data_IF_432536919422
#
_entry.id   IF_432536919422
#
_cell.length_a   1.000
_cell.length_b   1.000
_cell.length_c   1.000
_cell.angle_alpha   90.00
_cell.angle_beta   90.00
_cell.angle_gamma   90.00
#
_symmetry.space_group_name_H-M   'P 1'
#
loop_
_entity.id
_entity.type
_entity.pdbx_description
1 polymer ?
#
# COMPACT_ATOMS: atom_id res chain seq x y z
N UNK A 1 -16.35 13.39 13.07
CA UNK A 1 -17.20 11.98 13.02
C UNK A 1 -16.79 12.13 15.24
N UNK A 2 -17.31 12.19 15.78
CA UNK A 2 -17.04 11.58 17.39
C UNK A 2 -15.99 10.02 16.69
N UNK A 3 -15.17 9.90 17.80
CA UNK A 3 -14.40 8.52 17.90
C UNK A 3 -15.48 8.19 19.05
N UNK A 4 -16.44 7.15 18.46
CA UNK A 4 -17.50 6.60 19.17
C UNK A 4 -16.71 5.57 20.43
N UNK A 5 -17.22 6.20 21.25
CA UNK A 5 -16.40 5.52 22.59
C UNK A 5 -17.12 3.71 22.48
N UNK A 6 -17.63 3.40 21.75
CA UNK A 6 -18.86 2.36 21.31
C UNK A 6 -17.72 1.23 20.57
N UNK A 7 -16.69 0.99 21.00
CA UNK A 7 -15.59 -0.24 20.50
C UNK A 7 -16.40 -1.04 21.95
N UNK A 8 -16.23 -2.90 21.29
CA UNK A 8 -15.56 -3.05 20.00
C UNK A 8 -16.39 -2.60 18.92
N UNK A 9 -16.10 -3.37 17.71
CA UNK A 9 -17.10 -2.98 16.63
C UNK A 9 -17.09 -3.84 15.94
N UNK A 10 -18.36 -4.63 15.52
CA UNK A 10 -18.37 -6.10 14.66
C UNK A 10 -18.10 -6.09 13.58
N UNK A 11 -16.96 -6.12 12.64
CA UNK A 11 -17.25 -6.03 11.08
C UNK A 11 -17.78 -7.11 10.45
N UNK A 12 -18.64 -7.18 9.69
CA UNK A 12 -19.53 -7.98 8.43
C UNK A 12 -19.57 -8.02 7.45
N UNK A 13 -19.66 -8.79 6.70
CA UNK A 13 -19.83 -8.15 5.07
C UNK A 13 -20.79 -9.49 4.43
N UNK A 14 -21.83 -8.32 3.64
CA UNK A 14 -23.03 -9.08 3.22
C UNK A 14 -23.45 -8.70 1.61
N UNK A 15 -23.60 -9.15 0.94
CA UNK A 15 -24.09 -9.85 -0.44
C UNK A 15 -25.38 -9.42 -0.28
N UNK A 16 -25.61 -7.98 -1.29
CA UNK A 16 -27.47 -7.40 -1.15
C UNK A 16 -28.00 -8.37 -2.21
N UNK A 17 -27.17 -9.11 -2.84
CA UNK A 17 -28.35 -10.43 -3.63
C UNK A 17 -28.74 -11.68 -3.05
N UNK A 18 -27.73 -11.86 -1.80
CA UNK A 18 -28.15 -13.29 -0.67
C UNK A 18 -29.34 -12.62 0.45
N UNK A 19 -30.11 -13.76 0.09
CA UNK A 19 -31.44 -13.98 1.55
C UNK A 19 -31.03 -13.45 2.54
N UNK A 20 -31.30 -12.40 2.81
CA UNK A 20 -30.41 -11.37 4.52
C UNK A 20 -30.88 -12.75 5.52
N UNK A 21 -30.11 -12.77 6.64
CA UNK A 21 -30.49 -13.31 8.01
C UNK A 21 -30.32 -12.42 8.51
N UNK A 22 -30.82 -12.55 9.68
CA UNK A 22 -30.40 -11.85 11.34
C UNK A 22 -28.63 -12.06 11.37
N UNK A 23 -28.19 -11.42 12.09
CA UNK A 23 -27.04 -11.43 13.26
C UNK A 23 -26.84 -11.34 14.20
N UNK A 24 -26.90 -12.81 14.89
CA UNK A 24 -26.79 -12.92 16.31
C UNK A 24 -26.17 -12.80 16.95
N UNK A 25 -24.75 -12.96 16.65
CA UNK A 25 -23.41 -13.12 17.32
C UNK A 25 -23.12 -11.51 17.64
N UNK A 26 -23.60 -11.06 18.45
CA UNK A 26 -23.63 -9.58 18.29
C UNK A 26 -23.66 -8.94 19.93
N UNK A 27 -23.81 -10.26 20.95
CA UNK A 27 -23.87 -9.13 22.19
C UNK A 27 -22.69 -8.79 22.63
N UNK A 28 -22.08 -8.89 22.18
CA UNK A 28 -20.66 -8.35 22.49
C UNK A 28 -19.84 -7.00 22.37
N UNK A 29 -20.78 -6.54 21.06
CA UNK A 29 -21.00 -4.98 20.15
C UNK A 29 -21.70 -4.61 20.22
N UNK A 30 -21.24 -2.86 21.15
CA UNK A 30 -22.76 -1.84 21.07
C UNK A 30 -23.00 -1.13 19.60
N UNK A 31 -21.71 -1.94 18.57
CA UNK A 31 -21.95 -1.04 17.59
C UNK A 31 -21.41 -2.91 15.97
N UNK A 32 -22.19 -2.28 14.88
CA UNK A 32 -22.06 -2.94 13.70
C UNK A 32 -21.53 -2.52 12.56
N UNK A 33 -20.28 -2.51 11.74
CA UNK A 33 -19.93 -2.33 10.28
C UNK A 33 -20.11 -3.33 9.53
N UNK A 34 -21.39 -2.41 8.54
CA UNK A 34 -21.52 -3.94 7.78
C UNK A 34 -21.01 -3.42 6.18
N UNK A 35 -20.07 -4.01 5.43
CA UNK A 35 -19.83 -3.83 4.13
C UNK A 35 -20.53 -4.24 3.41
N UNK A 36 -20.80 -3.82 2.71
CA UNK A 36 -22.10 -4.29 1.08
C UNK A 36 -21.52 -4.87 0.15
N UNK A 37 -21.49 -5.11 -0.23
CA UNK A 37 -21.30 -6.23 -1.69
C UNK A 37 -22.56 -6.69 -2.73
N UNK A 38 -22.47 -6.13 -4.11
CA UNK A 38 -23.43 -6.42 -4.69
C UNK A 38 -22.49 -7.37 -6.12
N UNK A 39 -23.11 -8.72 -5.92
CA UNK A 39 -22.49 -9.60 -7.18
C UNK A 39 -20.66 -9.61 -7.12
N UNK A 40 -20.63 -9.56 -5.60
CA UNK A 40 -18.98 -9.66 -5.45
C UNK A 40 -18.20 -8.64 -5.62
N UNK A 41 -18.54 -7.34 -5.77
CA UNK A 41 -18.33 -5.44 -5.89
C UNK A 41 -18.34 -5.15 -4.61
N UNK A 42 -17.52 -4.64 -4.20
CA UNK A 42 -17.97 -3.52 -2.48
C UNK A 42 -18.41 -2.53 -3.15
N UNK A 43 -19.72 -2.17 -2.87
CA UNK A 43 -20.55 -1.00 -3.12
C UNK A 43 -20.01 -0.12 -1.83
N UNK A 44 -20.16 -0.48 -0.40
CA UNK A 44 -19.93 0.67 0.64
C UNK A 44 -20.06 -0.02 1.82
N UNK A 45 -20.33 0.99 2.94
CA UNK A 45 -20.57 -0.12 4.38
C UNK A 45 -21.64 0.91 4.90
N UNK A 46 -22.48 0.04 5.83
CA UNK A 46 -23.30 1.42 7.33
C UNK A 46 -22.59 0.98 8.53
N UNK A 47 -22.65 1.42 9.30
CA UNK A 47 -23.06 1.40 10.69
C UNK A 47 -24.39 1.73 11.26
N UNK A 48 -24.41 0.62 11.87
CA UNK A 48 -25.21 0.02 12.63
C UNK A 48 -25.17 0.11 14.16
N UNK A 49 -25.98 1.29 15.03
CA UNK A 49 -25.81 1.07 16.34
C UNK A 49 -27.00 -0.30 17.16
N UNK A 50 -26.31 -1.59 17.66
CA UNK A 50 -26.95 -2.63 17.76
C UNK A 50 -26.86 -2.49 19.17
N UNK A 51 -26.43 -1.88 19.94
CA UNK A 51 -26.71 -1.48 21.18
C UNK A 51 -26.42 -3.00 22.28
N UNK A 52 -25.64 -3.77 21.70
CA UNK A 52 -25.26 -5.25 22.17
C UNK A 52 -26.37 -6.51 22.27
N UNK A 53 -27.14 -6.09 21.02
CA UNK A 53 -28.56 -6.79 20.83
C UNK A 53 -28.16 -7.21 19.24
N UNK A 54 -28.87 -8.25 18.71
CA UNK A 54 -29.12 -9.29 17.74
C UNK A 54 -29.88 -8.37 16.53
N UNK A 55 -29.33 -7.96 15.56
CA UNK A 55 -29.97 -7.13 14.13
C UNK A 55 -30.85 -8.42 13.34
N UNK A 56 -31.66 -8.07 13.60
CA UNK A 56 -33.15 -8.92 12.98
C UNK A 56 -33.01 -8.64 11.12
N UNK A 57 -33.39 -9.28 10.39
CA UNK A 57 -33.26 -9.22 8.71
C UNK A 57 -33.73 -8.06 8.34
N UNK A 58 -34.89 -7.79 8.74
CA UNK A 58 -35.97 -6.74 8.46
C UNK A 58 -35.27 -5.10 8.60
N UNK A 59 -34.42 -5.19 9.87
CA UNK A 59 -33.49 -3.75 10.54
C UNK A 59 -32.20 -3.67 9.43
N UNK A 60 -31.39 -4.62 9.48
CA UNK A 60 -30.75 -4.98 8.17
C UNK A 60 -30.78 -4.39 7.07
N UNK A 61 -32.14 -5.03 6.58
CA UNK A 61 -32.17 -4.00 5.09
C UNK A 61 -32.68 -3.04 5.11
N UNK A 62 -33.34 -2.54 6.15
CA UNK A 62 -33.60 -0.93 6.40
C UNK A 62 -32.67 -0.46 6.23
N UNK A 63 -31.29 -0.37 7.19
CA UNK A 63 -30.14 0.19 7.07
C UNK A 63 -29.55 0.19 5.83
N UNK A 64 -29.25 -0.81 4.98
CA UNK A 64 -28.85 -0.89 4.05
C UNK A 64 -29.68 -0.64 2.67
N UNK A 65 -31.05 -0.20 3.15
CA UNK A 65 -31.86 0.56 1.67
C UNK A 65 -31.84 1.80 2.09
N UNK A 66 -31.80 2.77 3.49
CA UNK A 66 -31.54 4.11 3.55
C UNK A 66 -30.12 4.30 3.27
N UNK A 67 -29.12 3.45 3.04
CA UNK A 67 -27.92 3.91 2.74
C UNK A 67 -27.99 3.79 0.82
N UNK A 68 -28.38 2.75 0.62
CA UNK A 68 -28.35 2.78 -1.34
C UNK A 68 -29.55 3.77 -1.80
N UNK A 69 -30.57 4.18 -1.33
CA UNK A 69 -31.37 5.40 -1.32
C UNK A 69 -30.12 7.01 -1.21
N UNK A 70 -29.84 6.98 -0.20
CA UNK A 70 -28.75 8.41 0.01
C UNK A 70 -27.89 8.14 -1.18
N UNK A 71 -27.09 7.29 -1.23
CA UNK A 71 -25.87 7.08 -2.33
C UNK A 71 -26.42 7.04 -3.37
N UNK A 72 -27.72 6.45 -4.03
CA UNK A 72 -28.27 6.68 -5.47
C UNK A 72 -28.22 8.46 -5.42
N UNK A 73 -29.14 9.24 -4.40
CA UNK A 73 -29.62 10.52 -4.77
C UNK A 73 -27.79 11.24 -5.30
N UNK A 74 -27.12 10.87 -3.81
CA UNK A 74 -25.75 11.25 -4.23
C UNK A 74 -24.57 11.33 -5.90
N UNK A 75 -25.62 9.67 -6.19
CA UNK A 75 -24.80 9.29 -7.79
C UNK A 75 -25.51 10.78 -9.03
N UNK A 76 -27.19 10.64 -8.76
CA UNK A 76 -27.91 11.40 -9.65
C UNK A 76 -27.29 12.70 -9.32
N UNK A 77 -26.96 13.17 -8.28
CA UNK A 77 -26.09 13.99 -7.58
C UNK A 77 -24.44 14.55 -8.66
N UNK A 78 -24.07 13.73 -9.37
CA UNK A 78 -22.69 13.16 -9.82
C UNK A 78 -22.40 12.94 -11.27
N UNK A 79 -23.47 11.92 -11.54
CA UNK A 79 -23.62 11.42 -12.98
C UNK A 79 -23.65 12.64 -14.50
N UNK A 80 -23.42 13.86 -13.92
CA UNK A 80 -23.07 14.80 -15.37
C UNK A 80 -21.80 14.62 -16.21
N UNK A 81 -21.29 14.02 -15.76
CA UNK A 81 -19.77 13.61 -16.36
C UNK A 81 -20.28 11.82 -16.51
N UNK A 82 -20.01 11.76 -18.28
CA UNK A 82 -19.90 10.61 -18.81
C UNK A 82 -18.89 9.74 -18.74
N UNK A 83 -19.08 8.29 -18.07
CA UNK A 83 -18.18 7.28 -18.10
C UNK A 83 -17.98 6.49 -19.22
N UNK A 84 -16.72 6.70 -19.89
CA UNK A 84 -16.41 5.76 -21.09
C UNK A 84 -16.01 4.89 -20.33
N UNK A 85 -16.66 3.12 -21.01
CA UNK A 85 -15.91 1.73 -20.68
C UNK A 85 -14.49 2.12 -21.09
N UNK A 86 -13.85 1.48 -19.92
CA UNK A 86 -11.93 1.38 -20.27
C UNK A 86 -11.91 0.20 -21.30
N UNK A 87 -10.82 0.55 -21.96
CA UNK A 87 -10.15 -0.33 -22.88
C UNK A 87 -9.56 -1.83 -21.68
N UNK A 88 -10.36 -3.49 -22.66
CA UNK A 88 -9.72 -4.44 -21.77
C UNK A 88 -8.18 -4.79 -21.61
N UNK A 89 -7.86 -5.01 -20.57
CA UNK A 89 -6.03 -5.39 -20.62
C UNK A 89 -6.36 -6.68 -21.32
N UNK A 90 -5.43 -6.74 -21.90
CA UNK A 90 -4.90 -7.88 -22.81
C UNK A 90 -4.68 -8.90 -21.72
N UNK A 91 -4.65 -10.35 -22.14
CA UNK A 91 -5.01 -11.14 -21.11
C UNK A 91 -3.29 -11.75 -21.49
N UNK A 92 -2.55 -11.71 -22.24
CA UNK A 92 -1.01 -12.14 -22.00
C UNK A 92 -0.40 -11.09 -21.45
N UNK A 93 -0.61 -9.51 -20.84
CA UNK A 93 -0.45 -8.97 -19.79
C UNK A 93 0.13 -9.86 -18.40
N UNK A 94 1.14 -9.92 -18.04
CA UNK A 94 1.59 -10.74 -17.22
C UNK A 94 1.66 -10.22 -15.98
N UNK A 95 1.18 -10.92 -14.56
CA UNK A 95 1.40 -10.22 -13.15
C UNK A 95 3.02 -10.60 -12.19
N UNK A 96 3.42 -9.74 -11.62
CA UNK A 96 3.82 -10.20 -10.21
C UNK A 96 3.88 -9.59 -9.03
N UNK A 97 3.04 -10.60 -7.77
CA UNK A 97 3.07 -10.27 -6.69
C UNK A 97 4.12 -10.19 -5.84
N UNK A 98 4.33 -9.27 -5.28
CA UNK A 98 5.56 -8.90 -4.61
C UNK A 98 4.99 -9.06 -2.66
N UNK A 99 5.42 -9.70 -2.02
CA UNK A 99 5.05 -10.18 -0.90
C UNK A 99 6.33 -10.23 0.06
N UNK A 100 6.47 -8.91 0.88
CA UNK A 100 7.59 -8.80 1.55
C UNK A 100 7.38 -9.27 2.82
N UNK A 101 7.96 -9.75 3.66
CA UNK A 101 7.13 -10.50 4.97
C UNK A 101 8.90 -9.95 6.09
N UNK A 102 8.40 -10.27 7.69
CA UNK A 102 9.59 -10.44 8.52
C UNK A 102 9.15 -11.17 9.80
N UNK A 103 9.58 -11.83 9.86
CA UNK A 103 9.00 -13.16 10.96
C UNK A 103 7.35 -13.38 11.33
N UNK A 104 6.95 -13.02 9.99
CA UNK A 104 5.26 -13.61 10.41
C UNK A 104 4.18 -14.57 9.67
N UNK A 105 5.26 -15.48 10.05
CA UNK A 105 4.46 -17.20 9.62
C UNK A 105 3.01 -17.19 9.20
N UNK A 106 2.05 -16.51 10.50
CA UNK A 106 0.82 -16.70 10.14
C UNK A 106 -0.16 -15.86 9.21
N UNK A 107 0.50 -14.36 8.97
CA UNK A 107 -0.12 -13.42 8.03
C UNK A 107 0.50 -14.16 7.17
N UNK A 108 1.81 -14.12 6.50
CA UNK A 108 2.15 -14.97 5.46
C UNK A 108 1.19 -15.58 4.73
N UNK A 109 1.47 -16.90 5.50
CA UNK A 109 0.11 -18.04 4.98
C UNK A 109 -1.22 -17.64 5.34
N UNK A 110 -1.66 -16.92 5.75
CA UNK A 110 -3.02 -16.41 5.13
C UNK A 110 -3.50 -15.39 4.14
N UNK A 111 -2.15 -14.51 3.58
CA UNK A 111 -1.98 -14.01 2.17
C UNK A 111 -1.89 -14.61 1.61
N UNK A 112 -0.97 -15.67 1.47
CA UNK A 112 -0.38 -16.61 0.37
C UNK A 112 -1.74 -17.86 0.11
N UNK A 113 -2.29 -18.03 1.13
CA UNK A 113 -3.33 -18.67 0.46
C UNK A 113 -4.72 -17.81 -0.20
N UNK A 114 -5.12 -16.82 0.27
CA UNK A 114 -5.57 -16.23 -0.29
C UNK A 114 -5.11 -15.43 -1.69
N UNK A 115 -4.08 -15.33 -2.20
CA UNK A 115 -3.26 -15.13 -2.97
C UNK A 115 -2.98 -16.54 -4.41
N UNK A 116 -3.13 -17.91 -3.61
CA UNK A 116 -3.71 -18.87 -4.42
C UNK A 116 -5.11 -18.89 -4.65
N UNK A 117 -5.90 -18.74 -3.73
CA UNK A 117 -6.99 -18.74 -4.58
C UNK A 117 -7.51 -17.50 -5.48
N UNK A 118 -7.13 -16.75 -6.10
CA UNK A 118 -7.16 -15.66 -7.23
C UNK A 118 -7.59 -16.91 -8.79
N UNK A 119 -8.69 -16.64 -9.17
CA UNK A 119 -8.30 -17.35 -10.98
C UNK A 119 -7.89 -16.09 -11.75
N UNK A 120 -7.27 -16.13 -12.65
CA UNK A 120 -7.14 -15.45 -14.12
C UNK A 120 -6.21 -16.37 -15.08
N UNK A 121 -6.70 -15.42 -16.23
CA UNK A 121 -6.51 -16.25 -17.57
C UNK A 121 -4.55 -15.87 -17.78
N UNK A 122 -4.12 -14.85 -16.94
CA UNK A 122 -2.80 -14.17 -17.15
C UNK A 122 -1.97 -15.28 -16.56
N UNK A 123 -0.96 -15.12 -16.86
CA UNK A 123 0.58 -15.58 -16.14
C UNK A 123 0.47 -14.56 -14.76
N UNK A 124 0.64 -15.66 -13.74
CA UNK A 124 0.69 -14.76 -12.40
C UNK A 124 2.21 -15.65 -11.65
N UNK A 125 2.94 -14.55 -11.22
CA UNK A 125 4.28 -14.97 -10.05
C UNK A 125 3.87 -14.39 -8.88
N UNK A 126 4.17 -15.29 -7.71
CA UNK A 126 4.28 -14.79 -6.50
C UNK A 126 5.84 -14.63 -5.72
N UNK A 127 6.09 -13.91 -5.76
CA UNK A 127 7.67 -13.24 -5.51
C UNK A 127 7.31 -12.72 -3.85
N UNK A 128 7.91 -13.77 -3.14
CA UNK A 128 7.93 -13.63 -1.18
C UNK A 128 9.40 -13.40 -0.69
N UNK A 129 9.37 -11.96 -0.43
CA UNK A 129 10.87 -11.12 0.40
C UNK A 129 10.80 -10.97 1.49
N UNK A 130 11.87 -12.64 2.00
CA UNK A 130 12.17 -12.32 3.43
C UNK A 130 13.19 -10.85 3.96
N UNK A 131 12.98 -10.19 4.88
CA UNK A 131 13.56 -9.38 4.90
C UNK A 131 13.99 -9.36 6.45
N UNK A 132 14.04 -10.52 7.02
CA UNK A 132 14.91 -11.37 7.71
C UNK A 132 15.56 -12.49 7.61
N UNK A 133 15.88 -12.44 6.81
CA UNK A 133 16.87 -14.03 6.26
C UNK A 133 17.45 -14.44 7.41
N UNK A 134 18.04 -15.88 7.81
CA UNK A 134 18.32 -16.63 8.35
C UNK A 134 17.39 -17.34 9.62
N UNK A 135 16.46 -17.46 9.12
CA UNK A 135 15.66 -18.27 10.31
C UNK A 135 14.99 -19.22 9.22
N UNK A 136 14.47 -20.39 9.91
CA UNK A 136 13.73 -21.17 8.92
C UNK A 136 12.45 -20.66 9.24
N UNK A 137 11.79 -19.47 10.03
CA UNK A 137 10.16 -19.42 9.50
C UNK A 137 9.73 -18.95 8.22
N UNK A 138 10.62 -17.99 7.43
CA UNK A 138 9.79 -17.78 5.99
C UNK A 138 10.01 -18.74 5.15
N UNK A 139 10.77 -19.95 5.05
CA UNK A 139 11.18 -20.63 4.50
C UNK A 139 9.85 -22.16 4.46
N UNK A 140 9.82 -22.13 5.36
CA UNK A 140 8.96 -23.17 6.23
C UNK A 140 7.29 -23.02 5.99
N UNK A 141 6.87 -21.88 6.10
CA UNK A 141 5.67 -21.05 5.20
C UNK A 141 6.08 -21.31 3.55
N UNK A 142 6.64 -20.90 3.04
CA UNK A 142 6.76 -20.80 1.65
C UNK A 142 7.15 -21.94 0.23
N UNK A 143 7.50 -23.25 1.73
CA UNK A 143 7.39 -24.21 1.46
C UNK A 143 6.00 -25.30 0.82
N UNK A 144 5.08 -24.57 1.60
CA UNK A 144 3.49 -25.24 1.47
C UNK A 144 2.78 -24.25 0.41
N UNK A 145 3.73 -23.30 -0.51
CA UNK A 145 3.46 -22.58 -2.16
C UNK A 145 4.21 -22.90 -3.12
N UNK A 146 4.03 -23.57 -3.35
CA UNK A 146 5.23 -24.00 -5.06
C UNK A 146 5.28 -23.15 -5.82
N UNK A 147 4.03 -22.43 -5.95
CA UNK A 147 3.60 -21.52 -6.60
C UNK A 147 4.52 -20.00 -6.40
N UNK A 148 5.18 -19.85 -5.28
CA UNK A 148 5.67 -18.38 -4.65
C UNK A 148 7.13 -19.41 -5.05
N UNK A 149 7.85 -17.89 -5.05
CA UNK A 149 9.28 -17.83 -5.17
C UNK A 149 9.88 -17.48 -3.66
N UNK A 150 10.52 -17.71 -3.33
CA UNK A 150 11.63 -16.73 -1.91
C UNK A 150 12.58 -16.42 -2.48
N UNK A 151 13.24 -15.26 -2.17
CA UNK A 151 14.03 -14.41 -1.83
C UNK A 151 14.24 -13.93 -0.82
N UNK A 152 15.88 -13.59 -0.59
CA UNK A 152 16.39 -13.37 0.75
C UNK A 152 16.77 -11.70 0.48
N UNK A 153 16.06 -10.72 1.28
CA UNK A 153 16.92 -9.10 1.43
C UNK A 153 17.38 -8.89 3.05
N UNK A 154 18.35 -9.16 2.90
CA UNK A 154 19.36 -8.69 4.19
C UNK A 154 19.45 -7.21 4.74
N UNK A 155 19.15 -6.75 3.74
CA UNK A 155 19.02 -5.47 4.11
C UNK A 155 17.64 -4.80 4.62
N UNK A 156 17.56 -4.43 6.17
CA UNK A 156 16.37 -3.87 6.95
C UNK A 156 15.55 -2.73 6.62
N UNK A 157 14.78 -2.89 5.48
CA UNK A 157 13.18 -2.01 5.51
C UNK A 157 12.65 -2.16 4.55
N UNK A 158 11.31 -1.92 4.41
CA UNK A 158 10.26 -2.51 3.61
C UNK A 158 10.52 -1.69 2.60
N UNK A 159 10.82 -0.83 2.17
CA UNK A 159 11.23 -0.11 0.90
C UNK A 159 12.32 -1.28 0.15
N UNK A 160 13.37 -1.91 0.48
CA UNK A 160 14.35 -2.44 0.37
C UNK A 160 13.85 -4.00 -0.19
N UNK A 161 12.79 -4.42 0.76
CA UNK A 161 12.54 -5.75 0.69
C UNK A 161 11.44 -5.64 -0.66
N UNK A 162 10.32 -4.52 -1.07
CA UNK A 162 9.71 -4.42 -2.32
C UNK A 162 10.72 -3.85 -2.84
N UNK A 163 11.98 -3.37 -2.99
CA UNK A 163 12.85 -3.14 -4.27
C UNK A 163 13.39 -4.39 -4.66
N UNK A 164 13.84 -5.50 -3.72
CA UNK A 164 14.68 -6.35 -4.14
C UNK A 164 13.67 -7.44 -4.85
N UNK A 165 12.26 -7.43 -4.52
CA UNK A 165 11.38 -8.29 -5.43
C UNK A 165 10.77 -7.64 -6.51
N UNK A 166 10.88 -6.27 -6.55
CA UNK A 166 10.67 -5.76 -7.81
C UNK A 166 11.71 -5.65 -8.86
N UNK A 167 13.05 -5.88 -8.70
CA UNK A 167 14.20 -6.32 -9.21
C UNK A 167 13.84 -7.80 -9.30
N UNK A 168 13.12 -8.62 -8.73
CA UNK A 168 13.86 -9.71 -9.19
C UNK A 168 12.00 -10.02 -10.42
N UNK A 169 11.05 -9.22 -10.16
CA UNK A 169 9.43 -9.89 -10.87
C UNK A 169 10.15 -9.69 -12.21
N UNK A 170 9.24 -10.36 -12.64
CA UNK A 170 9.29 -10.80 -14.67
C UNK A 170 7.81 -10.15 -15.36
N UNK A 171 6.98 -9.50 -14.38
CA UNK A 171 5.83 -9.39 -15.17
C UNK A 171 5.71 -8.04 -15.52
N UNK A 172 4.49 -7.38 -16.52
CA UNK A 172 4.40 -6.51 -17.01
C UNK A 172 3.59 -5.31 -16.16
N UNK A 173 3.21 -5.85 -15.07
CA UNK A 173 2.16 -5.55 -14.06
C UNK A 173 3.17 -6.01 -12.33
N UNK A 174 3.45 -5.19 -11.83
CA UNK A 174 4.00 -5.03 -10.29
C UNK A 174 2.87 -4.90 -9.38
N UNK A 175 2.95 -5.87 -8.39
CA UNK A 175 1.67 -5.63 -7.53
C UNK A 175 2.57 -5.92 -6.19
N UNK A 176 2.21 -4.12 -5.45
CA UNK A 176 2.75 -4.23 -3.87
C UNK A 176 1.97 -4.82 -2.92
N UNK A 177 1.81 -5.96 -2.23
CA UNK A 177 1.24 -6.07 -1.19
C UNK A 177 1.64 -6.92 0.09
N UNK A 178 1.39 -6.67 1.20
CA UNK A 178 1.66 -6.83 2.57
C UNK A 178 1.39 -8.08 3.46
N UNK A 179 2.23 -8.53 4.09
CA UNK A 179 1.91 -9.98 4.64
C UNK A 179 0.80 -10.55 5.20
N UNK A 180 -0.18 -8.94 6.34
CA UNK A 180 -0.93 -9.09 7.14
C UNK A 180 -2.08 -8.74 6.42
N UNK A 181 -2.28 -9.28 5.24
CA UNK A 181 -3.54 -8.53 4.34
C UNK A 181 -3.81 -9.94 3.51
N UNK A 182 -5.50 -10.22 3.38
CA UNK A 182 -5.91 -11.18 2.78
C UNK A 182 -7.16 -10.53 1.58
N UNK A 183 -7.11 -10.80 0.11
CA UNK A 183 -8.12 -10.59 -0.78
C UNK A 183 -9.38 -11.51 -1.37
N UNK A 184 -10.26 -10.72 -1.70
CA UNK A 184 -11.68 -11.26 -2.09
C UNK A 184 -11.15 -12.16 -3.29
N UNK A 185 -12.41 -13.01 -3.81
CA UNK A 185 -12.22 -13.43 -5.12
C UNK A 185 -12.04 -12.26 -6.53
N UNK A 186 -11.76 -12.81 -7.11
CA UNK A 186 -11.33 -11.37 -8.25
C UNK A 186 -10.77 -10.20 -8.00
N UNK A 187 -10.12 -10.07 -6.86
CA UNK A 187 -9.51 -9.05 -7.04
C UNK A 187 -8.34 -8.42 -7.55
N UNK A 188 -7.60 -9.60 -8.14
CA UNK A 188 -6.71 -9.25 -9.30
C UNK A 188 -7.14 -8.73 -10.61
N UNK A 189 -8.12 -9.39 -10.97
CA UNK A 189 -8.64 -8.95 -12.39
C UNK A 189 -8.77 -7.39 -11.84
N UNK A 190 -9.99 -7.04 -10.79
CA UNK A 190 -9.83 -5.88 -10.85
C UNK A 190 -8.75 -4.17 -10.36
N UNK A 191 -8.12 -5.31 -9.92
CA UNK A 191 -6.93 -4.35 -9.65
C UNK A 191 -6.18 -3.68 -11.06
N UNK A 192 -6.34 -4.99 -11.90
CA UNK A 192 -4.83 -4.86 -13.04
C UNK A 192 -5.98 -4.40 -13.98
N UNK A 193 -7.63 -4.24 -14.03
CA UNK A 193 -8.25 -3.87 -15.15
C UNK A 193 -7.51 -2.10 -15.28
N UNK A 194 -7.69 -1.33 -14.97
CA UNK A 194 -7.23 0.41 -15.40
C UNK A 194 -6.15 0.22 -16.09
N UNK A 195 -4.91 -0.95 -16.10
CA UNK A 195 -3.85 -0.60 -16.94
C UNK A 195 -4.26 -0.69 -18.60
N UNK A 196 -5.46 -1.40 -18.50
CA UNK A 196 -5.70 -1.30 -20.55
C UNK A 196 -5.74 -0.23 -20.62
N UNK A 197 -5.40 1.14 -20.17
CA UNK A 197 -4.90 2.64 -20.61
C UNK A 197 -3.55 2.65 -20.33
N UNK A 198 -2.84 3.03 -21.46
CA UNK A 198 -1.64 3.14 -21.22
C UNK A 198 -0.86 4.55 -20.59
N UNK A 199 -1.16 5.42 -20.63
CA UNK A 199 -0.80 6.58 -19.39
C UNK A 199 -1.68 6.49 -17.78
N UNK A 200 -1.96 5.44 -17.12
CA UNK A 200 -2.16 4.67 -15.93
C UNK A 200 -0.70 3.97 -15.83
N UNK A 201 -0.02 4.21 -14.61
CA UNK A 201 1.28 3.66 -14.31
C UNK A 201 0.97 3.39 -13.25
N UNK A 202 0.13 3.49 -12.07
CA UNK A 202 -0.52 2.83 -10.94
C UNK A 202 -1.70 2.76 -10.56
N UNK A 203 -2.09 1.46 -10.56
CA UNK A 203 -3.35 1.64 -9.52
C UNK A 203 -3.32 0.89 -8.19
N UNK A 204 -4.17 2.04 -7.40
CA UNK A 204 -4.54 1.51 -5.57
C UNK A 204 -5.86 1.11 -5.10
N UNK A 205 -5.53 0.00 -4.35
CA UNK A 205 -7.58 -0.26 -3.92
C UNK A 205 -7.69 0.05 -2.61
N UNK A 206 -8.88 -0.39 -2.22
CA UNK A 206 -9.38 0.24 -0.92
C UNK A 206 -8.71 -1.04 0.07
N UNK A 207 -7.95 -0.37 1.30
CA UNK A 207 -8.08 -1.22 2.41
C UNK A 207 -8.93 -0.95 3.29
N UNK A 208 -9.30 -2.07 3.81
CA UNK A 208 -10.28 -2.19 4.98
C UNK A 208 -9.89 -2.96 6.05
N UNK A 209 -10.56 -2.40 7.54
CA UNK A 209 -10.42 -3.12 8.70
C UNK A 209 -10.74 -4.61 8.72
N UNK A 210 -9.98 -5.49 8.93
CA UNK A 210 -10.61 -6.62 9.06
C UNK A 210 -11.17 -7.10 10.26
N UNK A 211 -10.75 -6.46 11.34
CA UNK A 211 -11.11 -6.24 13.21
C UNK A 211 -11.25 -4.86 13.45
N UNK A 212 -12.03 -4.82 14.24
CA UNK A 212 -12.30 -3.30 14.86
C UNK A 212 -12.89 -4.25 16.44
N UNK A 213 -11.85 -4.71 17.18
CA UNK A 213 -12.08 -6.01 18.18
C UNK A 213 -11.37 -4.87 19.41
N UNK A 214 -10.47 -3.64 19.06
CA UNK A 214 -9.99 -2.59 20.07
C UNK A 214 -10.40 -1.30 20.10
N UNK A 215 -9.84 -0.73 21.36
CA UNK A 215 -9.71 0.90 21.04
C UNK A 215 -9.31 1.07 20.49
N UNK A 216 -7.78 0.37 20.79
CA UNK A 216 -6.67 0.92 19.21
C UNK A 216 -6.69 0.94 17.88
N UNK A 217 -7.42 -0.11 17.19
CA UNK A 217 -8.00 -0.11 15.75
C UNK A 217 -9.07 0.68 15.66
N UNK A 218 -9.96 0.58 16.39
CA UNK A 218 -10.90 2.18 16.42
C UNK A 218 -10.47 3.18 16.13
N UNK A 219 -9.42 3.76 17.02
CA UNK A 219 -8.52 4.91 17.33
C UNK A 219 -7.62 5.10 15.65
N UNK A 220 -7.32 3.88 15.49
CA UNK A 220 -6.64 3.93 14.14
C UNK A 220 -6.92 4.38 12.66
N UNK A 221 -8.75 3.85 12.68
CA UNK A 221 -9.64 3.97 11.79
C UNK A 221 -10.28 5.78 11.67
N UNK A 222 -10.41 6.18 13.09
CA UNK A 222 -10.46 7.60 13.51
C UNK A 222 -9.42 8.80 13.03
N UNK A 223 -8.64 8.43 13.36
CA UNK A 223 -7.34 8.85 12.80
C UNK A 223 -7.05 9.47 10.81
N UNK A 224 -7.52 7.81 10.00
CA UNK A 224 -8.07 8.03 8.73
C UNK A 224 -7.58 7.07 8.09
N UNK A 225 -7.35 5.85 9.17
CA UNK A 225 -7.09 4.80 8.24
C UNK A 225 -6.31 4.33 7.20
N UNK A 226 -6.52 3.53 6.39
CA UNK A 226 -6.12 3.07 5.16
C UNK A 226 -6.86 3.27 3.95
N UNK A 227 -8.72 3.30 4.18
CA UNK A 227 -9.24 3.37 3.06
C UNK A 227 -9.51 5.03 2.61
N UNK A 228 -9.97 4.67 1.44
CA UNK A 228 -10.02 6.03 0.57
C UNK A 228 -11.51 6.32 -0.06
N UNK A 229 -12.50 5.37 0.68
CA UNK A 229 -13.99 5.41 0.17
C UNK A 229 -14.52 4.75 -0.72
N UNK A 230 -15.57 4.47 -0.87
CA UNK A 230 -16.15 3.55 -1.94
C UNK A 230 -16.22 4.63 -3.28
N UNK A 231 -15.83 5.15 -3.49
CA UNK A 231 -15.91 6.28 -4.98
C UNK A 231 -14.16 6.14 -5.77
N UNK A 232 -14.58 5.75 -7.03
CA UNK A 232 -13.39 5.89 -7.98
C UNK A 232 -12.95 7.04 -8.42
N UNK A 233 -11.67 7.44 -8.25
CA UNK A 233 -11.26 8.62 -8.59
C UNK A 233 -9.59 8.28 -9.26
N UNK A 234 -9.79 9.34 -9.99
CA UNK A 234 -7.88 9.14 -10.68
C UNK A 234 -7.46 10.68 -10.51
N UNK A 235 -5.79 11.43 -10.79
CA UNK A 235 -5.17 12.13 -10.40
C UNK A 235 -4.14 11.60 -11.21
N UNK A 236 -3.54 12.77 -12.10
CA UNK A 236 -2.54 13.21 -13.34
C UNK A 236 -1.73 14.02 -12.90
N UNK A 237 -0.34 14.15 -14.04
CA UNK A 237 0.02 14.98 -14.02
C UNK A 237 -0.42 16.45 -14.22
N UNK A 238 -1.57 16.58 -15.03
CA UNK A 238 -1.74 17.90 -15.18
C UNK A 238 -2.81 18.43 -13.71
N UNK A 239 -3.42 17.77 -12.88
CA UNK A 239 -3.64 17.68 -11.47
C UNK A 239 -2.49 18.41 -10.80
N UNK A 240 -1.57 17.69 -10.50
CA UNK A 240 -0.36 17.70 -9.97
C UNK A 240 0.10 18.45 -10.05
N UNK A 241 -0.06 19.62 -10.92
CA UNK A 241 0.56 20.80 -11.49
C UNK A 241 -0.34 22.00 -11.15
N UNK A 242 -1.84 21.60 -11.23
CA UNK A 242 -2.45 22.64 -10.97
C UNK A 242 -2.25 22.86 -9.16
N UNK A 243 -2.04 22.02 -8.46
CA UNK A 243 -1.66 22.21 -6.97
C UNK A 243 -0.42 23.25 -6.34
N UNK A 244 -1.37 24.35 -5.75
CA UNK A 244 -0.28 24.93 -5.32
C UNK A 244 0.37 25.03 -3.75
N UNK A 245 -0.14 23.82 -2.98
CA UNK A 245 0.12 23.56 -2.24
C UNK A 245 0.95 21.86 -2.12
N UNK A 246 1.45 21.23 -1.15
CA UNK A 246 2.34 19.89 -1.38
C UNK A 246 0.95 18.95 -1.21
N UNK A 247 1.12 18.11 -2.40
CA UNK A 247 0.54 17.25 -2.87
C UNK A 247 0.35 16.05 -1.77
N UNK A 248 -1.31 15.62 -1.50
CA UNK A 248 -1.21 14.96 -0.41
C UNK A 248 -1.89 13.70 -1.02
N UNK A 249 -0.51 12.97 -1.91
CA UNK A 249 -0.21 12.04 -2.23
C UNK A 249 -0.69 10.42 -1.54
N UNK A 250 -0.67 10.82 0.53
CA UNK A 250 -1.38 9.78 0.88
C UNK A 250 -2.71 9.93 0.79
N UNK A 251 -3.51 10.49 0.54
CA UNK A 251 -5.08 9.93 0.10
C UNK A 251 -5.26 9.39 -1.15
N UNK A 252 -4.77 9.17 -2.21
CA UNK A 252 -4.22 8.09 -3.20
C UNK A 252 -4.47 6.85 -3.00
N UNK A 253 -3.69 6.47 -1.98
CA UNK A 253 -3.83 5.03 -1.66
C UNK A 253 -2.57 4.26 -0.86
N UNK A 254 -2.15 3.05 -1.00
CA UNK A 254 -0.97 2.68 0.08
C UNK A 254 -0.53 1.66 -0.66
N UNK A 255 0.32 1.58 -0.70
CA UNK A 255 1.76 -0.04 -1.42
C UNK A 255 0.98 -0.93 -0.67
N UNK A 256 0.19 -1.07 0.39
CA UNK A 256 -0.33 -2.46 0.90
C UNK A 256 -1.36 -3.24 -0.06
N UNK A 257 -1.96 -2.03 -0.85
CA UNK A 257 -2.71 -2.48 -2.15
C UNK A 257 -2.44 -2.08 -2.97
N UNK A 258 -1.35 -1.83 -4.12
CA UNK A 258 -1.32 -1.05 -5.13
C UNK A 258 -0.18 -1.99 -6.37
N UNK A 259 -0.65 -2.05 -7.42
CA UNK A 259 -0.14 -2.02 -8.39
C UNK A 259 0.45 -1.02 -9.52
N UNK A 260 1.84 -1.61 -10.01
CA UNK A 260 2.36 -0.33 -11.04
C UNK A 260 2.61 -1.41 -12.04
N UNK A 261 2.68 -0.56 -13.10
CA UNK A 261 3.52 -0.51 -15.06
C UNK A 261 4.72 -0.76 -14.67
N UNK A 262 5.43 -2.30 -14.30
CA UNK A 262 6.97 -2.73 -14.62
C UNK A 262 7.80 -1.29 -15.33
N UNK A 263 7.28 -1.25 -16.14
CA UNK A 263 8.04 0.41 -17.02
C UNK A 263 8.36 1.73 -16.04
N UNK A 264 7.50 1.48 -15.21
CA UNK A 264 7.43 2.90 -14.13
C UNK A 264 8.65 2.51 -13.67
N UNK A 265 9.02 1.51 -13.24
CA UNK A 265 10.62 1.82 -12.21
C UNK A 265 11.98 1.32 -13.24
N UNK A 266 11.52 1.35 -14.47
CA UNK A 266 13.11 1.98 -15.44
C UNK A 266 12.91 3.32 -15.29
N UNK A 267 11.98 4.33 -15.55
CA UNK A 267 11.89 5.47 -15.69
C UNK A 267 13.10 6.42 -14.76
N UNK A 268 13.76 7.05 -15.09
CA UNK A 268 14.92 8.14 -13.78
C UNK A 268 14.13 8.89 -13.27
N UNK A 269 13.11 9.17 -13.79
CA UNK A 269 12.00 10.25 -13.10
C UNK A 269 11.56 9.76 -12.17
N UNK A 270 11.25 8.47 -11.96
CA UNK A 270 10.41 7.53 -11.41
C UNK A 270 11.27 6.79 -10.98
N UNK A 271 11.85 5.96 -10.79
CA UNK A 271 12.56 4.41 -10.53
C UNK A 271 12.15 4.02 -8.98
N UNK A 272 12.86 3.09 -8.62
CA UNK A 272 12.61 2.12 -7.68
C UNK A 272 12.26 3.33 -6.28
N UNK A 273 11.23 2.47 -5.01
CA UNK A 273 11.38 3.16 -3.98
C UNK A 273 12.56 3.70 -3.34
N UNK A 274 12.54 4.83 -2.59
CA UNK A 274 13.25 5.37 -1.53
C UNK A 274 13.60 4.81 -0.47
N UNK A 275 15.14 4.33 -0.09
CA UNK A 275 14.88 3.30 0.92
C UNK A 275 15.87 4.15 1.76
N UNK A 276 15.34 5.20 1.62
CA UNK A 276 15.64 5.85 3.27
C UNK A 276 14.28 6.37 3.96
N UNK A 277 13.09 5.80 2.73
CA UNK A 277 11.29 5.73 3.59
C UNK A 277 11.30 4.71 3.98
N UNK A 278 10.16 4.28 4.53
CA UNK A 278 9.51 3.17 4.81
C UNK A 278 9.73 2.61 6.43
N UNK A 279 9.15 1.19 6.52
CA UNK A 279 8.89 0.79 7.96
C UNK A 279 10.31 0.03 7.92
N UNK A 280 10.63 0.10 9.21
CA UNK A 280 12.25 -0.90 9.06
C UNK A 280 13.04 0.24 9.35
N UNK A 281 13.31 1.53 8.81
CA UNK A 281 14.09 2.96 8.39
C UNK A 281 13.35 3.62 9.44
N UNK A 282 14.97 4.24 10.22
CA UNK A 282 14.55 5.16 10.52
C UNK A 282 13.57 6.59 10.74
N UNK A 283 13.15 6.51 9.27
CA UNK A 283 12.07 7.63 9.14
C UNK A 283 10.75 6.86 8.97
N UNK A 284 10.17 6.08 9.06
CA UNK A 284 9.18 4.59 9.15
C UNK A 284 8.22 4.59 8.31
N UNK A 285 8.04 5.42 7.01
CA UNK A 285 7.05 5.88 6.42
C UNK A 285 7.44 6.41 5.43
N UNK A 286 6.72 6.57 4.15
CA UNK A 286 5.95 7.38 3.28
C UNK A 286 6.83 7.32 1.90
N UNK A 287 7.03 5.76 1.81
CA UNK A 287 8.12 5.39 0.54
C UNK A 287 6.77 5.09 -0.98
N UNK A 288 6.08 5.08 -0.14
CA UNK A 288 4.48 4.41 -1.39
C UNK A 288 3.99 6.25 -1.28
N UNK A 289 4.55 7.33 -0.54
CA UNK A 289 3.90 8.72 -1.10
C UNK A 289 4.53 9.29 -1.83
N UNK A 290 5.76 9.24 -1.48
CA UNK A 290 7.26 9.63 -2.13
C UNK A 290 6.99 9.18 -3.60
N UNK A 291 6.87 7.86 -3.83
CA UNK A 291 6.61 6.84 -5.50
C UNK A 291 5.53 7.65 -5.92
N UNK A 292 4.48 7.81 -5.50
CA UNK A 292 3.23 8.27 -5.99
C UNK A 292 3.71 9.96 -6.29
N UNK A 293 4.56 10.42 -5.67
CA UNK A 293 4.97 12.12 -5.83
C UNK A 293 5.42 12.03 -7.55
N UNK A 294 6.60 10.96 -7.55
CA UNK A 294 7.44 11.03 -8.46
C UNK A 294 6.64 10.83 -9.90
N UNK A 295 5.62 9.89 -9.62
CA UNK A 295 4.59 9.32 -10.38
C UNK A 295 3.87 10.42 -11.22
N UNK A 296 3.26 11.03 -10.68
CA UNK A 296 2.68 12.14 -11.06
C UNK A 296 4.12 13.36 -11.66
N UNK A 297 4.40 13.31 -10.94
CA UNK A 297 5.74 14.42 -11.12
C UNK A 297 6.02 14.28 -12.76
N UNK A 298 6.32 12.51 -12.81
CA UNK A 298 6.61 12.38 -14.30
C UNK A 298 5.64 12.30 -15.29
N UNK A 299 4.32 12.77 -14.88
CA UNK A 299 3.30 13.60 -16.15
C UNK A 299 2.05 12.50 -15.83
N UNK A 300 1.83 11.36 -15.06
CA UNK A 300 1.33 10.10 -15.23
C UNK A 300 0.37 10.11 -14.85
N UNK A 301 -0.95 8.82 -14.92
CA UNK A 301 -2.00 8.87 -14.25
C UNK A 301 -1.70 7.41 -12.78
N UNK A 302 -2.38 8.33 -11.77
CA UNK A 302 -3.04 7.21 -10.70
C UNK A 302 -4.58 7.01 -10.70
N UNK A 303 -4.77 6.06 -10.81
CA UNK A 303 -6.11 5.53 -10.21
C UNK A 303 -6.34 4.69 -9.28
N UNK A 304 -7.84 5.23 -8.56
CA UNK A 304 -7.98 4.51 -7.36
C UNK A 304 -9.34 3.58 -7.65
N UNK A 305 -8.66 2.32 -7.39
CA UNK A 305 -9.72 1.38 -7.89
C UNK A 305 -10.69 0.79 -6.56
N UNK A 306 -11.38 0.79 -5.81
CA UNK A 306 -12.31 1.08 -4.50
C UNK A 306 -12.86 -0.50 -4.50
N UNK A 307 -13.15 -1.36 -5.90
CA UNK A 307 -13.33 -2.46 -6.27
C UNK A 307 -12.46 -3.58 -5.87
N UNK A 308 -11.14 -3.32 -6.14
CA UNK A 308 -9.87 -4.05 -6.14
C UNK A 308 -9.21 -3.41 -4.09
N UNK A 309 -10.27 -4.51 -3.46
CA UNK A 309 -10.56 -4.09 -1.99
C UNK A 309 -9.47 -5.27 -1.15
N UNK A 310 -9.01 -5.07 -0.16
CA UNK A 310 -8.29 -6.10 1.09
C UNK A 310 -8.42 -5.75 2.03
N UNK A 311 -8.31 -7.08 2.82
CA UNK A 311 -8.60 -7.15 4.65
C UNK A 311 -7.07 -6.92 4.60
N UNK A 312 -7.00 -5.93 5.74
CA UNK A 312 -5.47 -5.24 6.27
C UNK A 312 -6.18 -5.77 8.06
N UNK A 313 -4.92 -6.30 9.03
CA UNK A 313 -4.97 -6.17 10.18
C UNK A 313 -4.32 -5.08 10.77
N UNK A 314 -5.28 -4.06 11.68
CA UNK A 314 -4.65 -3.08 12.44
C UNK A 314 -3.66 -3.67 13.66
N UNK A 315 -3.32 -3.19 14.29
CA UNK A 315 -2.27 -2.96 15.37
C UNK A 315 -3.26 -2.77 16.66
N UNK A 316 -3.32 -3.91 17.54
CA UNK A 316 -4.29 -4.41 18.86
C UNK A 316 -4.08 -3.57 19.75
N UNK A 317 -2.90 -3.30 20.53
CA UNK A 317 -2.66 -2.50 21.41
C UNK A 317 -1.71 -0.98 21.23
N UNK A 318 -2.08 -0.15 22.29
CA UNK A 318 -2.05 1.40 22.14
C UNK A 318 -0.65 1.76 22.09
N UNK A 319 0.54 0.76 22.38
CA UNK A 319 2.03 0.97 22.07
C UNK A 319 2.18 0.86 20.54
N UNK A 320 1.52 0.00 20.09
CA UNK A 320 1.90 -0.30 18.97
C UNK A 320 1.38 0.97 17.71
N UNK A 321 -0.23 1.44 18.11
CA UNK A 321 -0.63 2.56 17.57
C UNK A 321 0.06 3.62 17.51
N UNK A 322 0.40 4.06 18.54
CA UNK A 322 1.07 5.42 19.13
C UNK A 322 2.57 4.99 18.26
N UNK A 323 3.62 4.18 18.24
CA UNK A 323 4.63 4.14 17.44
C UNK A 323 4.92 3.99 15.95
N UNK A 324 3.62 3.60 15.74
CA UNK A 324 2.33 3.80 14.58
C UNK A 324 2.57 5.14 13.79
N UNK A 325 1.77 5.90 14.40
CA UNK A 325 1.50 7.28 14.61
C UNK A 325 2.51 8.13 14.64
N UNK A 326 3.89 8.13 15.40
CA UNK A 326 4.68 8.37 15.89
C UNK A 326 5.87 8.51 14.37
N UNK A 327 5.66 7.03 14.09
CA UNK A 327 6.66 6.96 12.32
C UNK A 327 5.72 7.85 11.01
N UNK A 328 4.67 7.67 10.91
CA UNK A 328 4.18 8.65 9.90
C UNK A 328 4.08 9.81 9.95
N UNK A 329 4.42 10.29 11.44
CA UNK A 329 4.55 11.77 11.79
C UNK A 329 5.84 11.80 11.11
N UNK A 330 7.15 11.07 11.61
CA UNK A 330 8.52 11.04 11.24
C UNK A 330 8.51 11.10 9.63
N UNK A 331 7.95 10.26 9.28
CA UNK A 331 7.81 9.95 7.49
C UNK A 331 7.43 11.17 6.96
N UNK A 332 6.31 11.35 7.41
CA UNK A 332 5.69 12.71 6.86
C UNK A 332 6.35 13.84 6.68
N UNK A 333 7.28 14.37 7.34
CA UNK A 333 8.62 15.33 7.33
C UNK A 333 9.68 14.49 6.77
N UNK A 334 10.16 13.84 6.72
CA UNK A 334 10.95 13.25 5.93
C UNK A 334 10.48 12.78 4.12
N UNK A 335 9.44 13.15 3.75
CA UNK A 335 9.20 12.54 2.91
C UNK A 335 8.94 14.48 1.80
N UNK A 336 8.82 15.05 2.83
CA UNK A 336 8.41 16.81 2.51
C UNK A 336 10.18 17.23 2.01
N UNK A 337 10.63 16.88 3.02
CA UNK A 337 12.31 17.18 3.06
C UNK A 337 13.09 16.26 1.95
N UNK A 338 12.51 15.22 1.41
CA UNK A 338 13.04 14.58 0.36
C UNK A 338 12.64 14.87 -1.13
N UNK A 339 11.43 15.49 -1.37
CA UNK A 339 10.89 16.44 -2.42
C UNK A 339 11.28 17.66 -2.09
N UNK A 340 12.23 18.19 -1.07
CA UNK A 340 12.52 19.74 -1.10
C UNK A 340 14.29 19.12 -1.83
N UNK A 341 14.58 18.05 -1.38
CA UNK A 341 15.97 18.21 -1.40
C UNK A 341 16.41 17.83 -2.65
N UNK A 342 15.99 16.92 -3.20
CA UNK A 342 15.82 15.72 -4.37
C UNK A 342 15.20 16.62 -5.59
N UNK A 343 13.88 16.85 -5.59
CA UNK A 343 12.98 17.42 -6.51
C UNK A 343 13.07 18.62 -6.55
N UNK A 344 13.39 19.55 -5.91
CA UNK A 344 13.37 21.13 -5.37
C UNK A 344 11.88 21.64 -5.59
N UNK A 345 10.81 20.70 -4.96
CA UNK A 345 9.56 21.31 -4.79
C UNK A 345 9.21 22.26 -3.45
N UNK A 346 9.35 23.68 -3.90
CA UNK A 346 9.11 24.58 -2.82
C UNK A 346 7.65 24.31 -2.34
N UNK A 347 7.15 23.40 -2.81
CA UNK A 347 5.53 23.37 -1.69
C UNK A 347 6.16 22.83 -0.44
N UNK A 348 6.74 22.15 -0.73
CA UNK A 348 7.24 21.49 0.21
C UNK A 348 7.22 22.18 1.71
N UNK A 349 8.60 23.67 1.24
CA UNK A 349 8.50 24.41 2.56
C UNK A 349 7.09 24.90 2.52
N UNK A 350 6.02 25.28 1.84
CA UNK A 350 4.42 25.82 2.32
C UNK A 350 4.39 24.77 3.33
N UNK A 351 4.16 23.75 3.24
CA UNK A 351 3.94 22.00 4.11
C UNK A 351 4.45 22.38 5.09
N UNK A 352 6.17 22.37 5.28
CA UNK A 352 6.76 21.98 6.88
C UNK A 352 6.16 23.60 7.60
N UNK A 353 6.74 24.80 7.17
CA UNK A 353 6.91 25.97 7.80
C UNK A 353 5.90 26.55 8.26
N UNK A 354 4.58 26.50 7.23
CA UNK A 354 3.12 27.05 7.47
C UNK A 354 2.10 26.21 7.83
N UNK A 355 1.57 25.49 6.75
CA UNK A 355 0.56 24.93 6.54
C UNK A 355 0.61 23.93 7.98
N UNK A 356 1.30 22.75 7.75
CA UNK A 356 1.74 21.87 9.18
C UNK A 356 1.58 22.55 10.54
N UNK A 357 2.03 23.21 10.73
CA UNK A 357 2.32 23.65 12.23
C UNK A 357 0.51 24.75 12.40
N UNK A 358 0.15 25.16 11.43
CA UNK A 358 -1.33 25.52 11.43
C UNK A 358 -2.14 24.51 11.70
N UNK A 359 -2.34 23.42 10.98
CA UNK A 359 -3.04 21.89 11.28
C UNK A 359 -3.02 21.76 12.27
N UNK A 360 -1.80 21.59 13.15
CA UNK A 360 -1.56 21.28 14.60
C UNK A 360 -2.41 22.13 15.63
N UNK A 361 -2.15 23.22 15.56
CA UNK A 361 -2.55 24.46 16.29
C UNK A 361 -4.05 24.48 16.30
N UNK A 362 -4.67 24.46 14.95
CA UNK A 362 -5.89 24.29 15.08
C UNK A 362 -6.45 22.92 15.90
N UNK A 363 -6.08 22.08 15.68
CA UNK A 363 -6.49 20.82 16.41
C UNK A 363 -6.47 20.68 18.03
N UNK A 364 -5.44 21.59 18.41
CA UNK A 364 -4.96 21.91 19.56
C UNK A 364 -6.46 22.52 20.36
N UNK A 365 -6.64 23.44 19.24
CA UNK A 365 -7.42 24.75 19.71
C UNK A 365 -9.18 24.42 19.87
N UNK A 366 -9.26 23.11 18.65
CA UNK A 366 -10.28 22.63 18.28
C UNK A 366 -10.60 21.55 19.65
N UNK A 367 -9.30 20.60 20.24
CA UNK A 367 -9.73 20.03 21.45
C UNK A 367 -10.04 20.40 22.82
N UNK A 368 -9.08 21.86 22.93
CA UNK A 368 -9.76 22.75 23.71
C UNK A 368 -10.90 23.97 24.20
N UNK A 369 -11.47 24.08 23.21
CA UNK A 369 -12.69 24.04 22.40
C UNK A 369 -14.05 23.02 22.48
N UNK A 370 -13.81 21.45 23.11
CA UNK A 370 -14.25 20.49 22.61
C UNK A 370 -15.19 20.18 21.85
N UNK A 371 -14.66 20.62 20.50
CA UNK A 371 -15.12 20.63 19.43
C UNK A 371 -14.76 19.10 18.52
N UNK A 372 -13.84 18.39 19.07
CA UNK A 372 -12.94 17.28 18.88
C UNK A 372 -12.50 16.47 19.94
N UNK A 373 -12.72 15.11 19.76
CA UNK A 373 -12.22 14.38 21.34
C UNK A 373 -11.19 13.52 20.28
N UNK A 374 -10.43 13.95 19.41
CA UNK A 374 -8.81 13.19 19.17
C UNK A 374 -8.26 13.71 20.27
N UNK A 375 -7.61 13.00 20.87
CA UNK A 375 -6.49 12.78 22.02
C UNK A 375 -6.12 13.22 21.79
N UNK A 376 -5.46 14.20 23.03
CA UNK A 376 -4.33 15.23 23.07
C UNK A 376 -2.83 14.13 23.51
N UNK A 377 -2.78 13.45 23.53
CA UNK A 377 -1.49 12.25 23.45
C UNK A 377 -1.16 11.20 21.85
N UNK A 378 -2.24 11.35 21.54
CA UNK A 378 -1.87 11.35 20.10
C UNK A 378 -1.51 12.75 19.19
N UNK A 379 -2.20 13.61 19.33
CA UNK A 379 -1.63 15.44 18.81
C UNK A 379 -0.18 15.28 19.09
N UNK A 380 0.37 15.06 20.76
CA UNK A 380 1.79 15.40 21.03
C UNK A 380 2.63 14.31 20.20
N UNK A 381 1.95 13.03 20.40
CA UNK A 381 2.80 11.63 19.32
C UNK A 381 2.92 12.74 18.21
N UNK A 382 2.07 13.03 17.38
CA UNK A 382 2.45 13.14 16.19
C UNK A 382 3.47 14.46 15.87
N UNK A 383 3.49 15.53 17.02
CA UNK A 383 3.97 16.65 16.88
C UNK A 383 5.20 16.10 16.96
N UNK A 384 5.35 15.54 18.22
CA UNK A 384 6.97 14.65 18.53
C UNK A 384 8.03 13.90 17.36
N UNK A 385 6.93 13.38 16.57
CA UNK A 385 7.64 12.79 15.16
C UNK A 385 7.80 13.82 14.21
N UNK A 386 6.96 14.97 14.00
CA UNK A 386 6.96 15.40 13.06
C UNK A 386 8.75 16.65 13.29
N UNK A 387 8.66 17.26 14.41
CA UNK A 387 10.52 17.02 15.11
C UNK A 387 11.37 16.40 15.36
N UNK A 388 10.58 14.79 14.94
CA UNK A 388 12.13 14.03 14.61
C UNK A 388 12.72 13.46 13.68
N UNK A 389 11.53 14.16 12.46
CA UNK A 389 11.77 14.14 10.95
C UNK A 389 12.52 14.07 10.37
N UNK A 390 13.48 15.57 10.59
CA UNK A 390 14.67 15.52 9.55
C UNK A 390 15.77 14.69 10.64
N UNK A 391 15.85 14.80 11.21
CA UNK A 391 17.10 13.79 12.02
C UNK A 391 16.67 12.22 11.18
N UNK A 392 15.52 11.81 11.91
CA UNK A 392 15.64 10.26 11.11
C UNK A 392 15.83 10.23 9.61
N UNK A 393 15.42 11.68 8.94
CA UNK A 393 16.00 11.48 7.43
C UNK A 393 17.83 11.10 7.41
N UNK A 394 18.06 12.28 8.09
CA UNK A 394 19.67 12.26 8.17
C UNK A 394 20.13 10.57 8.93
N UNK A 395 19.95 10.26 9.18
CA UNK A 395 19.99 8.72 10.16
C UNK A 395 19.95 7.52 8.92
N UNK A 396 18.56 7.81 8.24
CA UNK A 396 18.13 7.12 7.37
C UNK A 396 18.86 6.67 6.21
N UNK A 397 19.43 8.52 5.70
CA UNK A 397 20.21 8.68 4.61
C UNK A 397 21.67 7.82 5.04
N UNK A 398 22.30 8.39 6.51
CA UNK A 398 23.77 7.34 6.84
C UNK A 398 23.37 5.66 6.29
N UNK A 399 22.38 4.96 6.76
CA UNK A 399 22.35 4.06 6.90
C UNK A 399 21.95 3.18 5.47
N UNK A 400 21.55 4.03 4.72
CA UNK A 400 21.44 3.93 3.28
C UNK A 400 23.04 3.68 2.12
N UNK A 401 23.69 4.90 2.63
CA UNK A 401 24.68 5.11 2.57
C UNK A 401 26.00 3.79 3.09
N UNK A 402 25.56 2.86 3.53
CA UNK A 402 26.30 2.30 4.39
C UNK A 402 25.54 0.76 3.81
N UNK A 403 24.65 0.48 3.85
CA UNK A 403 24.19 -0.79 3.15
C UNK A 403 23.69 -0.64 1.53
N UNK A 404 24.50 0.79 0.78
CA UNK A 404 24.21 0.82 -0.60
C UNK A 404 22.98 0.31 -1.39
N UNK A 405 22.95 1.22 -2.33
CA UNK A 405 21.15 1.24 -2.81
C UNK A 405 20.76 -0.21 -3.50
N UNK A 406 19.60 -0.42 -3.40
CA UNK A 406 19.25 -1.28 -4.23
C UNK A 406 19.34 -1.27 -5.67
N UNK A 407 19.89 -2.49 -6.44
CA UNK A 407 19.83 -2.71 -7.75
C UNK A 407 19.21 -1.84 -8.60
N UNK A 408 19.43 -1.71 -9.87
CA UNK A 408 18.56 -0.37 -10.58
C UNK A 408 17.37 -1.91 -11.37
N UNK A 409 16.38 -0.85 -11.61
CA UNK A 409 15.51 -1.81 -12.03
C UNK A 409 15.90 -2.12 -13.59
N UNK A 410 15.67 -3.27 -14.21
CA UNK A 410 15.89 -3.40 -15.61
C UNK A 410 14.75 -4.60 -16.13
N UNK A 411 13.93 -4.11 -17.18
CA UNK A 411 12.93 -4.75 -17.86
C UNK A 411 13.57 -6.30 -18.26
N UNK A 412 12.27 -7.13 -17.68
CA UNK A 412 12.38 -8.56 -17.63
C UNK A 412 13.31 -9.18 -19.31
N UNK A 413 12.59 -8.38 -20.67
CA UNK A 413 13.32 -8.80 -21.72
C UNK A 413 14.70 -8.19 -21.99
N UNK A 414 15.37 -7.30 -21.42
CA UNK A 414 16.54 -6.54 -21.11
C UNK A 414 17.63 -7.35 -20.50
N UNK A 415 17.21 -8.48 -19.38
CA UNK A 415 17.98 -8.94 -18.73
C UNK A 415 18.41 -10.66 -19.69
N UNK A 416 17.22 -10.93 -20.47
CA UNK A 416 17.19 -12.17 -21.15
C UNK A 416 18.00 -11.91 -22.17
N UNK A 417 18.87 -10.26 -23.06
CA UNK A 417 19.46 -10.61 -24.08
C UNK A 417 20.84 -10.34 -22.98
N UNK A 418 20.95 -9.47 -22.35
CA UNK A 418 22.11 -9.86 -21.33
C UNK A 418 23.06 -11.14 -21.00
N UNK A 419 22.08 -11.74 -20.38
CA UNK A 419 22.28 -13.00 -19.67
C UNK A 419 22.98 -13.92 -21.59
N UNK A 420 22.11 -13.83 -22.80
CA UNK A 420 22.63 -14.29 -24.00
C UNK A 420 23.96 -13.42 -24.46
N UNK A 421 23.95 -12.37 -24.37
CA UNK A 421 25.47 -11.70 -24.62
C UNK A 421 26.78 -12.20 -23.69
N UNK A 422 26.38 -12.32 -22.20
CA UNK A 422 27.02 -12.81 -21.30
C UNK A 422 27.81 -14.27 -21.70
N UNK A 423 26.71 -14.94 -21.89
CA UNK A 423 26.87 -16.50 -22.95
C UNK A 423 27.75 -16.64 -23.66
N UNK A 424 27.10 -15.23 -24.71
CA UNK A 424 28.29 -15.67 -26.02
C UNK A 424 30.08 -14.58 -25.79
N UNK A 425 30.23 -14.75 -24.79
CA UNK A 425 31.64 -14.23 -25.11
C UNK A 425 32.78 -15.37 -24.97
N UNK A 426 33.79 -15.60 -25.82
CA UNK A 426 34.41 -16.55 -25.59
C UNK A 426 35.24 -16.75 -24.46
N UNK A 427 35.54 -17.63 -24.11
CA UNK A 427 36.25 -18.12 -23.16
C UNK A 427 37.52 -16.97 -23.04
N UNK A 428 38.43 -16.34 -22.02
CA UNK A 428 40.06 -15.97 -22.51
C UNK A 428 40.75 -16.86 -22.84
N UNK A 429 41.34 -16.74 -23.90
CA UNK A 429 42.89 -17.64 -24.33
C UNK A 429 43.65 -18.12 -23.12
N UNK A 430 43.87 -18.93 -22.48
CA UNK A 430 44.47 -19.33 -21.60
C UNK A 430 46.67 -19.19 -22.38
N UNK A 431 47.28 -17.81 -22.43
CA UNK A 431 48.03 -18.01 -22.86
C UNK A 431 49.48 -19.40 -21.78
N UNK A 432 49.16 -20.12 -22.46
CA UNK A 432 50.41 -20.89 -21.62
C UNK A 432 51.69 -20.82 -22.29
N UNK A 433 52.37 -19.66 -22.29
CA UNK A 433 53.88 -19.49 -22.23
C UNK A 433 54.77 -20.38 -21.85
N UNK A 434 54.81 -21.53 -22.96
CA UNK A 434 55.93 -22.66 -22.96
C UNK A 434 57.83 -21.61 -22.82
N UNK A 435 58.16 -22.28 -21.96
CA UNK A 435 59.29 -21.81 -21.54
C UNK A 435 59.98 -22.98 -22.19
N UNK A 436 60.72 -22.52 -23.16
CA UNK A 436 62.01 -23.18 -23.91
C UNK A 436 63.17 -22.85 -23.29
N UNK A 437 63.94 -23.39 -22.57
CA UNK A 437 65.26 -23.24 -22.45
C UNK A 437 66.53 -24.10 -23.35
N UNK A 438 66.62 -23.03 -23.88
CA UNK A 438 67.79 -23.65 -24.80
C UNK A 438 69.36 -23.43 -24.19
N UNK A 439 70.44 -24.54 -24.30
CA UNK A 439 71.24 -24.49 -23.72
C UNK A 439 72.77 -23.62 -24.11
N UNK A 440 73.70 -23.43 -24.02
CA UNK A 440 74.96 -23.55 -23.78
C UNK A 440 75.03 -22.15 -24.98
N UNK A 441 76.53 -21.61 -25.06
CA UNK A 441 78.09 -21.66 -24.59
C UNK A 441 78.33 -20.33 -24.16
#
# INVERSE_FOLDING_TARGET
MKPSRDWPIAVRMIEVQDALRGIDDLTEYPRTRVFVLDTGVLIGSVDIHNCRRPISAPRLRQAIGDWQAWRLMKRALQRQIGVTAEPPLSPAVTVSIVVPTCNRPDDLRRCLMALRAQRSARAVEIVVVDNRPGTAITPNVVRDFPEARLIEEHRPGLSYARNAGFVEATGDILIAIDDDVTVPAGWLERLVAPFGRADVMAVTGHVLPVELETESQCRFEAYGGLGKGFARFEVDGSWFRSRRTAVPTWHLGATANAAFRAACFRDPAIGLLDEALGAGMPTGCSEDTYLFYRILNAGHTIVYEPTAWVWHRHRNDSSSLRNQIYAYSKGHVAYHLTTLMRDRDPRALVRLGWSLPKVYLRRAVERLRRRSDYPLDLILTEIAGNLAGPWALWQARRRVRRFGPSAAYVLPSERVLRDVSAAARPAPATNHAVSIQSPLA
#
